data_IF_714950655433
#
_entry.id   IF_714950655433
#
_cell.length_a   1.000
_cell.length_b   1.000
_cell.length_c   1.000
_cell.angle_alpha   90.00
_cell.angle_beta   90.00
_cell.angle_gamma   90.00
#
_symmetry.space_group_name_H-M   'P 1'
#
loop_
_entity.id
_entity.type
_entity.pdbx_description
1 polymer ?
#
# COMPACT_ATOMS: atom_id res chain seq x y z
N UNK A 1 -47.78 41.76 -2.85
CA UNK A 1 -46.62 41.09 -1.74
C UNK A 1 -46.54 39.39 -1.75
N UNK A 2 -47.48 38.61 -2.20
CA UNK A 2 -47.76 37.24 -2.22
C UNK A 2 -46.84 36.92 -2.78
N UNK A 3 -46.92 37.17 -4.38
CA UNK A 3 -46.17 36.71 -5.63
C UNK A 3 -45.06 36.89 -5.95
N UNK A 4 -44.32 38.56 -5.23
CA UNK A 4 -43.02 38.16 -5.06
C UNK A 4 -42.61 37.11 -4.10
N UNK A 5 -43.11 37.08 -2.77
CA UNK A 5 -42.50 36.08 -2.01
C UNK A 5 -42.27 34.59 -2.36
N UNK A 6 -43.22 34.05 -3.15
CA UNK A 6 -43.56 32.74 -4.22
C UNK A 6 -42.50 33.12 -4.84
N UNK A 7 -41.39 33.72 -5.65
CA UNK A 7 -40.95 33.98 -6.57
C UNK A 7 -39.31 33.95 -5.99
N UNK A 8 -38.99 34.91 -5.05
CA UNK A 8 -37.89 34.65 -4.01
C UNK A 8 -37.91 33.58 -3.38
N UNK A 9 -38.77 32.07 -3.40
CA UNK A 9 -38.77 30.68 -2.59
C UNK A 9 -38.60 30.36 -3.42
N UNK A 10 -38.83 30.52 -5.24
CA UNK A 10 -38.60 29.88 -6.35
C UNK A 10 -37.16 29.46 -6.79
N UNK A 11 -36.78 31.07 -6.44
CA UNK A 11 -35.31 31.25 -6.86
C UNK A 11 -34.35 30.68 -6.13
N UNK A 12 -34.28 30.76 -4.24
CA UNK A 12 -33.92 29.95 -3.29
C UNK A 12 -33.85 28.41 -3.35
N UNK A 13 -35.15 27.83 -4.10
CA UNK A 13 -35.43 25.96 -4.17
C UNK A 13 -34.19 26.08 -5.30
N UNK A 14 -34.39 26.73 -6.49
CA UNK A 14 -33.61 26.20 -7.69
C UNK A 14 -31.87 26.60 -7.56
N UNK A 15 -31.54 27.98 -6.70
CA UNK A 15 -30.43 27.66 -6.24
C UNK A 15 -29.41 26.66 -5.39
N UNK A 16 -30.43 26.04 -4.44
CA UNK A 16 -30.32 25.04 -3.63
C UNK A 16 -30.07 23.55 -4.43
N UNK A 17 -31.33 23.78 -5.26
CA UNK A 17 -31.30 22.23 -6.32
C UNK A 17 -30.10 22.77 -6.95
N UNK A 18 -29.41 23.39 -7.61
CA UNK A 18 -28.16 23.35 -8.04
C UNK A 18 -26.83 23.20 -7.22
N UNK A 19 -26.87 23.46 -6.41
CA UNK A 19 -25.81 23.28 -5.38
C UNK A 19 -26.09 22.00 -4.79
N UNK A 20 -26.93 21.33 -4.63
CA UNK A 20 -27.50 20.46 -4.00
C UNK A 20 -26.42 19.10 -5.58
N UNK A 21 -27.48 19.53 -6.53
CA UNK A 21 -26.48 18.53 -7.42
C UNK A 21 -25.32 18.70 -7.60
N UNK A 22 -24.49 20.11 -7.57
CA UNK A 22 -22.94 19.96 -7.58
C UNK A 22 -22.35 19.81 -6.44
N UNK A 23 -22.66 19.17 -5.27
CA UNK A 23 -22.31 18.43 -4.09
C UNK A 23 -22.76 16.76 -4.64
N UNK A 24 -23.55 16.50 -5.00
CA UNK A 24 -23.96 14.70 -5.41
C UNK A 24 -22.92 14.55 -6.28
N UNK A 25 -22.73 15.21 -7.46
CA UNK A 25 -21.23 14.65 -8.20
C UNK A 25 -20.23 14.71 -7.48
N UNK A 26 -20.01 15.38 -6.64
CA UNK A 26 -18.76 15.16 -5.65
C UNK A 26 -18.68 14.43 -4.58
N UNK A 27 -19.74 13.34 -4.38
CA UNK A 27 -20.41 12.22 -3.34
C UNK A 27 -19.06 11.29 -3.72
N UNK A 28 -18.10 11.12 -3.40
CA UNK A 28 -17.49 9.78 -3.29
C UNK A 28 -18.66 8.79 -2.97
N UNK A 29 -18.13 7.49 -3.37
CA UNK A 29 -18.11 5.77 -2.56
C UNK A 29 -17.78 5.80 -0.89
N UNK A 30 -18.17 5.43 -0.43
CA UNK A 30 -18.21 5.96 1.28
C UNK A 30 -17.37 4.64 1.66
N UNK A 31 -17.49 3.49 0.93
CA UNK A 31 -16.68 2.13 0.84
C UNK A 31 -15.46 2.49 0.32
N UNK A 32 -15.43 2.36 -0.75
CA UNK A 32 -14.28 2.12 -1.74
C UNK A 32 -13.21 3.43 -2.02
N UNK A 33 -14.05 4.94 -1.90
CA UNK A 33 -13.50 5.63 -1.96
C UNK A 33 -13.58 6.27 -3.89
N UNK A 34 -12.65 7.26 -3.82
CA UNK A 34 -11.55 7.78 -5.40
C UNK A 34 -10.68 6.65 -5.72
N UNK A 35 -10.43 6.09 -7.12
CA UNK A 35 -8.95 5.76 -7.37
C UNK A 35 -8.11 6.37 -7.09
N UNK A 36 -7.01 5.97 -6.15
CA UNK A 36 -5.64 7.10 -5.59
C UNK A 36 -3.82 6.08 -6.71
N UNK A 37 -3.62 6.69 -6.41
CA UNK A 37 -1.99 5.70 -6.75
C UNK A 37 -1.78 4.54 -6.15
N UNK A 38 -1.80 5.10 -4.62
CA UNK A 38 -1.97 4.14 -3.21
C UNK A 38 -3.19 3.09 -3.43
N UNK A 39 -4.16 3.17 -3.60
CA UNK A 39 -5.35 2.17 -3.73
C UNK A 39 -5.02 1.65 -4.97
N UNK A 40 -4.16 1.91 -6.26
CA UNK A 40 -4.39 1.56 -7.39
C UNK A 40 -3.02 -0.07 -7.19
N UNK A 41 -2.11 0.54 -6.08
CA UNK A 41 -0.54 -0.56 -5.72
C UNK A 41 -1.45 -0.96 -4.83
N UNK A 42 -2.33 -0.93 -3.90
CA UNK A 42 -3.16 -2.28 -2.94
C UNK A 42 -3.50 -3.26 -4.03
N UNK A 43 -4.27 -3.03 -4.78
CA UNK A 43 -5.51 -3.93 -6.35
C UNK A 43 -4.35 -4.16 -6.97
N UNK A 44 -3.58 -3.87 -7.02
CA UNK A 44 -2.22 -4.55 -8.41
C UNK A 44 -2.06 -5.62 -7.43
N UNK A 45 -2.28 -7.03 -8.33
CA UNK A 45 -1.78 -8.37 -9.14
C UNK A 45 -0.81 -8.27 -9.15
N UNK A 46 0.43 -8.63 -8.21
CA UNK A 46 1.36 -9.21 -8.72
C UNK A 46 1.37 -10.39 -9.87
N UNK A 47 2.43 -10.55 -10.69
CA UNK A 47 2.62 -11.63 -11.76
C UNK A 47 3.37 -11.94 -11.61
N UNK A 48 3.82 -13.58 -11.82
CA UNK A 48 5.04 -14.32 -11.40
C UNK A 48 6.25 -14.06 -12.73
N UNK A 49 7.05 -13.81 -12.04
CA UNK A 49 8.37 -13.64 -13.13
C UNK A 49 8.69 -14.42 -14.70
N UNK A 50 8.68 -13.73 -15.12
CA UNK A 50 8.90 -14.62 -16.26
C UNK A 50 9.86 -15.26 -16.47
N UNK A 51 10.56 -16.42 -17.09
CA UNK A 51 11.90 -17.19 -17.09
C UNK A 51 12.92 -16.45 -17.39
N UNK A 52 14.28 -16.55 -17.24
CA UNK A 52 14.90 -16.14 -17.32
C UNK A 52 15.90 -15.87 -19.02
N UNK A 53 15.36 -17.45 -19.83
CA UNK A 53 15.50 -17.53 -21.32
C UNK A 53 14.48 -16.79 -22.02
N UNK A 54 13.03 -16.61 -21.31
CA UNK A 54 11.96 -15.60 -21.95
C UNK A 54 12.60 -14.31 -21.93
N UNK A 55 12.94 -13.75 -20.54
CA UNK A 55 13.58 -12.17 -20.93
C UNK A 55 14.80 -12.02 -21.50
N UNK A 56 15.55 -13.02 -21.70
CA UNK A 56 16.96 -13.11 -22.60
C UNK A 56 16.64 -12.89 -24.18
N UNK A 57 15.14 -13.20 -24.87
CA UNK A 57 14.70 -13.57 -25.90
C UNK A 57 13.82 -11.89 -26.14
N UNK A 58 13.67 -11.25 -25.27
CA UNK A 58 13.06 -9.79 -25.39
C UNK A 58 14.18 -8.88 -25.90
N UNK A 59 13.58 -7.74 -26.23
CA UNK A 59 14.17 -6.34 -26.57
C UNK A 59 15.32 -6.07 -25.74
N UNK A 60 16.33 -5.51 -25.53
CA UNK A 60 17.18 -4.63 -25.10
C UNK A 60 16.36 -3.96 -23.75
N UNK A 61 15.56 -2.74 -24.46
CA UNK A 61 14.84 -1.71 -23.50
C UNK A 61 13.66 -3.19 -22.81
N UNK A 62 12.96 -3.71 -23.44
CA UNK A 62 11.97 -4.73 -22.30
C UNK A 62 12.90 -5.64 -21.36
N UNK A 63 13.84 -6.22 -21.79
CA UNK A 63 14.76 -6.78 -20.64
C UNK A 63 15.04 -5.52 -19.67
N UNK A 64 15.60 -4.02 -19.53
CA UNK A 64 15.45 -3.66 -19.00
C UNK A 64 14.57 -2.80 -18.07
N UNK A 65 13.26 -3.16 -18.59
CA UNK A 65 11.93 -2.49 -17.77
C UNK A 65 11.56 -4.04 -16.99
N UNK A 66 12.27 -5.32 -17.49
CA UNK A 66 11.36 -6.34 -16.70
C UNK A 66 12.49 -6.70 -15.46
N UNK A 67 13.50 -6.63 -15.80
CA UNK A 67 14.72 -6.52 -14.97
C UNK A 67 14.07 -5.17 -13.10
N UNK A 68 14.46 -4.20 -13.96
CA UNK A 68 13.92 -3.09 -13.11
C UNK A 68 12.32 -3.18 -12.13
N UNK A 69 11.33 -3.92 -12.76
CA UNK A 69 10.59 -4.09 -11.95
C UNK A 69 10.19 -5.27 -11.30
N UNK A 70 11.13 -6.27 -11.48
CA UNK A 70 11.57 -7.76 -10.52
C UNK A 70 12.54 -6.80 -9.63
N UNK A 71 13.23 -6.25 -9.81
CA UNK A 71 13.89 -5.49 -8.39
C UNK A 71 13.35 -4.61 -7.54
N UNK A 72 12.28 -4.07 -8.30
CA UNK A 72 11.62 -3.24 -7.25
C UNK A 72 10.40 -3.98 -6.70
N UNK A 73 10.28 -5.00 -7.15
CA UNK A 73 8.95 -6.07 -6.25
C UNK A 73 9.03 -6.66 -5.27
N UNK A 74 7.97 -6.44 -4.24
CA UNK A 74 8.69 -6.94 -2.83
C UNK A 74 8.30 -8.51 -3.48
N UNK A 75 9.25 -9.27 -2.12
CA UNK A 75 9.32 -10.75 -2.25
C UNK A 75 8.45 -11.20 -1.16
N UNK A 76 8.35 -12.42 -1.27
CA UNK A 76 7.55 -12.99 -0.41
C UNK A 76 8.08 -13.87 1.22
N UNK A 77 8.03 -14.09 2.10
CA UNK A 77 8.49 -14.36 2.99
C UNK A 77 9.44 -13.81 3.96
N UNK A 78 9.10 -12.59 4.00
CA UNK A 78 10.18 -11.28 4.78
C UNK A 78 11.55 -11.44 4.23
N UNK A 79 11.31 -11.05 2.77
CA UNK A 79 12.68 -10.82 2.18
C UNK A 79 12.85 -9.59 1.52
N UNK A 80 14.10 -9.19 1.62
CA UNK A 80 14.35 -7.81 0.96
C UNK A 80 14.46 -8.22 -0.39
N UNK A 81 14.48 -7.39 -1.56
CA UNK A 81 14.94 -7.81 -2.58
C UNK A 81 16.81 -7.99 -2.52
N UNK A 82 17.32 -6.77 -1.87
CA UNK A 82 18.62 -6.90 -1.31
C UNK A 82 19.18 -7.76 -0.60
N UNK A 83 18.06 -7.84 0.16
CA UNK A 83 18.92 -9.69 1.23
C UNK A 83 18.71 -10.80 0.27
N UNK A 84 17.79 -10.73 -0.71
CA UNK A 84 17.60 -12.02 -1.12
C UNK A 84 19.25 -12.16 -2.63
N UNK A 85 19.42 -10.79 -3.55
CA UNK A 85 20.51 -10.78 -3.83
C UNK A 85 21.55 -11.08 -3.40
N UNK A 86 21.94 -10.52 -1.82
CA UNK A 86 23.10 -10.77 -1.32
C UNK A 86 23.40 -12.11 -0.48
N UNK A 87 22.28 -13.05 -0.14
CA UNK A 87 22.04 -14.08 0.06
C UNK A 87 22.37 -15.21 -1.15
N UNK A 88 22.04 -14.88 -2.55
CA UNK A 88 22.65 -15.56 -3.42
C UNK A 88 23.95 -15.29 -3.68
N UNK A 89 24.49 -14.38 -3.92
CA UNK A 89 26.12 -13.84 -4.03
C UNK A 89 26.82 -14.26 -2.74
N UNK A 90 25.94 -14.35 -1.45
CA UNK A 90 27.03 -14.92 -0.71
C UNK A 90 27.13 -16.94 -1.01
N UNK A 91 26.01 -16.75 -1.24
CA UNK A 91 25.83 -18.78 -1.48
C UNK A 91 26.77 -19.11 -2.48
N UNK A 92 27.15 -18.47 -3.82
CA UNK A 92 27.87 -18.35 -4.77
C UNK A 92 29.58 -18.50 -4.78
N UNK A 93 29.54 -17.44 -3.53
CA UNK A 93 31.13 -17.44 -3.41
C UNK A 93 31.28 -18.44 -2.28
N UNK A 94 30.58 -19.14 -1.52
CA UNK A 94 30.56 -20.18 -0.60
C UNK A 94 30.96 -21.46 -1.49
N UNK A 95 30.16 -21.80 -2.26
CA UNK A 95 29.32 -22.58 -2.96
C UNK A 95 30.89 -22.56 -4.84
N UNK A 96 31.60 -21.72 -4.91
CA UNK A 96 32.45 -21.75 -5.52
C UNK A 96 33.80 -22.57 -5.92
N UNK A 97 34.12 -23.60 -6.88
CA UNK A 97 34.95 -24.51 -7.22
C UNK A 97 36.31 -24.09 -6.98
N UNK A 98 37.04 -24.24 -5.66
CA UNK A 98 38.70 -23.94 -5.23
C UNK A 98 39.42 -24.66 -6.12
N UNK A 99 40.36 -23.78 -5.62
CA UNK A 99 41.92 -24.43 -6.54
C UNK A 99 42.11 -25.71 -4.97
N UNK A 100 42.25 -27.03 -5.10
CA UNK A 100 42.94 -27.74 -4.39
C UNK A 100 44.65 -27.14 -3.66
N UNK A 101 45.26 -26.05 -4.57
CA UNK A 101 46.40 -25.66 -4.09
C UNK A 101 46.86 -23.80 -4.85
N UNK A 102 47.99 -23.51 -4.60
CA UNK A 102 47.78 -22.18 -5.23
C UNK A 102 48.33 -21.82 -6.57
N UNK A 103 49.22 -23.14 -6.60
CA UNK A 103 49.99 -23.30 -8.13
C UNK A 103 48.99 -24.23 -9.33
N UNK A 104 47.59 -24.43 -8.18
CA UNK A 104 46.90 -25.17 -9.49
C UNK A 104 45.81 -24.46 -10.06
N UNK A 105 45.70 -23.92 -11.36
CA UNK A 105 44.12 -23.33 -11.63
C UNK A 105 43.20 -24.36 -11.67
N UNK A 106 41.45 -23.87 -11.54
CA UNK A 106 40.77 -24.38 -11.36
C UNK A 106 40.32 -25.04 -12.72
N UNK A 107 39.80 -26.13 -12.86
CA UNK A 107 39.36 -27.07 -14.37
C UNK A 107 38.04 -25.87 -14.92
N UNK A 108 38.66 -25.15 -15.89
CA UNK A 108 37.39 -24.44 -16.77
C UNK A 108 36.24 -24.87 -16.78
N UNK A 109 35.84 -26.09 -16.91
CA UNK A 109 34.70 -26.91 -16.96
C UNK A 109 33.72 -27.02 -15.68
N UNK A 110 34.32 -27.08 -14.60
CA UNK A 110 33.56 -26.58 -13.30
C UNK A 110 33.57 -25.42 -12.75
N UNK A 111 33.96 -25.02 -13.43
CA UNK A 111 33.61 -23.56 -12.94
C UNK A 111 32.30 -23.15 -14.27
N UNK A 112 32.43 -23.30 -15.01
CA UNK A 112 31.21 -23.18 -16.14
C UNK A 112 30.00 -24.15 -15.73
N UNK A 113 30.13 -25.48 -14.97
CA UNK A 113 29.01 -25.75 -14.53
C UNK A 113 28.46 -25.36 -13.38
N UNK A 114 29.55 -25.01 -12.50
CA UNK A 114 29.01 -24.18 -11.56
C UNK A 114 28.16 -22.75 -11.56
N UNK A 115 28.95 -21.99 -13.07
CA UNK A 115 28.14 -20.78 -12.97
C UNK A 115 26.76 -21.19 -13.99
N UNK A 116 26.14 -22.40 -14.21
CA UNK A 116 25.05 -22.81 -14.98
C UNK A 116 24.12 -23.01 -13.65
N UNK A 117 24.70 -24.08 -12.83
CA UNK A 117 24.22 -24.06 -11.71
C UNK A 117 23.62 -23.38 -10.77
N UNK A 118 24.44 -22.42 -10.80
CA UNK A 118 23.92 -20.78 -9.66
C UNK A 118 22.99 -20.25 -10.02
N UNK A 119 23.23 -20.10 -12.34
CA UNK A 119 22.30 -19.55 -12.73
C UNK A 119 20.72 -20.61 -12.98
N UNK A 120 20.66 -21.28 -12.47
CA UNK A 120 19.67 -21.99 -12.34
C UNK A 120 18.98 -22.29 -11.16
N UNK A 121 19.72 -22.17 -9.91
CA UNK A 121 19.45 -22.31 -8.32
C UNK A 121 18.83 -20.23 -8.49
N UNK A 122 19.27 -19.55 -8.62
CA UNK A 122 18.62 -18.04 -8.40
C UNK A 122 17.61 -17.72 -9.48
N UNK A 123 17.29 -18.74 -10.76
CA UNK A 123 16.19 -18.37 -11.62
C UNK A 123 14.93 -19.26 -10.21
N UNK A 124 15.45 -20.69 -9.84
CA UNK A 124 14.04 -20.91 -8.98
C UNK A 124 14.13 -20.37 -7.98
N UNK A 125 14.99 -19.79 -7.17
CA UNK A 125 14.60 -19.14 -5.84
C UNK A 125 13.98 -17.82 -6.27
N UNK A 126 14.34 -17.15 -7.27
CA UNK A 126 13.78 -15.69 -7.56
C UNK A 126 12.10 -16.21 -7.89
N UNK A 127 11.73 -17.54 -8.12
CA UNK A 127 10.05 -18.02 -8.35
C UNK A 127 9.40 -18.07 -7.63
N UNK A 128 10.14 -18.80 -6.37
CA UNK A 128 9.70 -19.47 -5.50
C UNK A 128 9.36 -18.28 -4.41
N UNK A 129 10.46 -17.27 -4.22
CA UNK A 129 10.26 -16.04 -3.42
C UNK A 129 9.48 -15.07 -4.10
N UNK A 130 8.73 -15.00 -5.46
CA UNK A 130 8.29 -14.11 -6.12
C UNK A 130 7.04 -14.15 -5.47
N UNK A 131 6.20 -12.81 -5.00
CA UNK A 131 4.81 -12.69 -4.52
C UNK A 131 4.01 -12.68 -5.64
N UNK A 132 4.00 -13.07 -6.70
CA UNK A 132 2.90 -13.56 -8.08
C UNK A 132 2.69 -15.09 -7.50
N UNK A 133 3.31 -15.98 -7.37
CA UNK A 133 3.33 -17.32 -6.70
C UNK A 133 2.86 -17.30 -5.53
N UNK A 134 2.51 -16.17 -4.59
CA UNK A 134 2.02 -16.16 -3.10
C UNK A 134 0.46 -16.51 -3.15
N UNK A 135 0.33 -16.58 -2.06
CA UNK A 135 -1.14 -16.68 -1.41
C UNK A 135 -1.86 -15.37 -1.15
N UNK A 136 -3.37 -14.91 -0.66
CA UNK A 136 -3.85 -14.43 -0.75
C UNK A 136 -3.45 -13.52 1.30
N UNK A 137 -2.53 -14.43 2.08
CA UNK A 137 -2.26 -14.21 3.23
C UNK A 137 -1.20 -13.39 2.39
N UNK A 138 -0.15 -13.46 2.31
CA UNK A 138 1.20 -13.11 1.60
C UNK A 138 0.83 -11.75 1.11
N UNK A 139 -0.10 -11.27 0.16
CA UNK A 139 -0.48 -10.29 -0.02
C UNK A 139 -1.21 -9.44 0.69
N UNK A 140 -2.08 -9.94 1.41
CA UNK A 140 -1.99 -9.13 2.39
C UNK A 140 -1.15 -8.18 3.49
N UNK A 141 -0.06 -9.75 3.65
CA UNK A 141 0.76 -9.35 4.91
C UNK A 141 1.65 -7.90 4.06
N UNK A 142 1.79 -7.98 2.91
CA UNK A 142 2.60 -7.13 1.93
C UNK A 142 1.68 -5.69 1.63
N UNK A 143 0.68 -5.60 1.61
CA UNK A 143 -0.20 -4.70 1.93
C UNK A 143 -0.05 -4.06 3.19
N UNK A 144 -0.18 -4.57 4.02
CA UNK A 144 0.02 -4.23 5.42
C UNK A 144 1.55 -3.55 5.70
N UNK A 145 2.66 -3.73 5.35
CA UNK A 145 3.93 -2.88 5.23
C UNK A 145 4.12 -2.02 4.14
N UNK A 146 3.69 -2.10 3.35
CA UNK A 146 2.79 -0.92 2.49
C UNK A 146 2.08 -0.04 3.15
N UNK A 147 1.16 0.09 4.12
CA UNK A 147 0.79 0.61 5.08
C UNK A 147 1.29 1.39 6.05
N UNK A 148 2.05 0.22 6.67
CA UNK A 148 3.21 1.19 7.48
C UNK A 148 4.29 2.51 7.01
N UNK A 149 4.57 1.54 5.71
CA UNK A 149 5.65 2.48 5.30
C UNK A 149 4.99 4.39 4.43
N UNK A 150 4.10 3.51 4.55
CA UNK A 150 3.25 5.18 3.42
C UNK A 150 2.68 6.39 4.78
N UNK A 151 2.26 5.06 5.66
CA UNK A 151 1.32 6.10 6.72
C UNK A 151 2.30 6.25 8.33
N UNK A 152 3.06 5.44 8.10
CA UNK A 152 3.68 5.33 9.43
C UNK A 152 4.15 6.75 10.10
N UNK A 153 4.48 6.95 11.07
CA UNK A 153 4.87 8.24 11.75
C UNK A 153 6.14 8.28 11.66
N UNK A 154 6.83 7.79 11.45
CA UNK A 154 8.47 7.47 11.43
C UNK A 154 8.47 8.14 10.25
N UNK A 155 8.03 8.07 8.85
CA UNK A 155 8.20 8.42 7.71
C UNK A 155 7.71 9.78 7.49
N UNK A 156 6.15 10.18 8.17
CA UNK A 156 5.25 11.11 7.72
C UNK A 156 5.92 12.58 8.38
N UNK A 157 6.51 12.00 9.85
CA UNK A 157 6.52 13.40 11.08
C UNK A 157 7.49 14.18 10.39
N UNK A 158 8.58 13.44 9.28
CA UNK A 158 9.27 14.25 8.38
C UNK A 158 9.03 15.15 7.29
N UNK A 159 8.07 14.84 6.37
CA UNK A 159 7.55 15.15 5.52
C UNK A 159 6.70 15.72 5.81
N UNK A 160 5.63 15.76 6.73
CA UNK A 160 4.44 16.12 6.87
C UNK A 160 4.68 18.20 8.07
N UNK A 161 4.02 18.79 7.81
CA UNK A 161 4.25 19.98 8.35
C UNK A 161 3.32 19.68 9.48
N UNK A 162 4.09 20.10 11.10
CA UNK A 162 3.09 19.92 11.95
C UNK A 162 1.72 21.06 12.13
N UNK A 163 1.07 20.36 12.80
CA UNK A 163 -0.26 21.48 12.59
C UNK A 163 0.40 23.39 14.05
N UNK A 164 -0.07 23.84 13.08
CA UNK A 164 0.43 25.50 13.63
C UNK A 164 -0.02 25.36 14.55
N UNK A 165 -1.18 25.32 15.28
CA UNK A 165 -1.72 25.70 16.87
C UNK A 165 -1.43 24.56 18.00
N UNK A 166 -0.45 23.25 17.20
CA UNK A 166 -0.43 22.56 18.51
C UNK A 166 1.38 22.61 18.41
N UNK A 167 1.98 23.12 17.04
CA UNK A 167 3.61 23.77 17.38
C UNK A 167 4.31 24.21 18.76
N UNK A 168 3.56 25.04 19.25
CA UNK A 168 3.91 25.38 20.59
C UNK A 168 3.89 24.40 21.47
N UNK A 169 2.91 23.98 21.65
CA UNK A 169 2.26 22.46 22.39
C UNK A 169 3.39 21.39 22.05
N UNK A 170 3.68 21.03 20.71
CA UNK A 170 4.25 19.70 19.95
C UNK A 170 5.86 19.91 20.33
N UNK A 171 6.70 21.62 20.08
CA UNK A 171 8.15 21.77 20.47
C UNK A 171 7.95 20.78 22.36
N UNK A 172 7.63 22.27 23.22
CA UNK A 172 7.33 21.57 24.71
C UNK A 172 7.19 19.86 24.86
N UNK A 173 6.43 18.99 24.17
CA UNK A 173 6.31 18.06 23.89
C UNK A 173 7.28 16.98 23.42
N UNK A 174 8.29 17.74 22.41
CA UNK A 174 9.53 16.78 21.89
C UNK A 174 10.62 16.75 22.66
N UNK A 175 10.76 18.05 23.33
CA UNK A 175 11.77 18.08 24.37
C UNK A 175 11.89 17.14 25.22
N UNK A 176 10.95 16.41 25.28
CA UNK A 176 10.60 15.17 26.89
C UNK A 176 10.28 14.22 25.79
N UNK A 177 10.40 13.50 25.07
CA UNK A 177 10.07 12.79 23.79
C UNK A 177 10.98 11.66 23.50
N UNK A 178 11.68 10.65 24.49
CA UNK A 178 12.10 9.55 23.70
C UNK A 178 11.86 9.28 22.39
N UNK A 179 13.60 9.13 21.53
CA UNK A 179 12.89 8.87 20.07
C UNK A 179 11.95 7.04 20.43
N UNK A 180 11.53 7.00 18.81
CA UNK A 180 10.79 5.91 19.00
C UNK A 180 11.73 4.51 18.71
N UNK A 181 11.83 3.37 19.24
CA UNK A 181 12.60 2.34 19.36
C UNK A 181 12.72 1.37 18.12
N UNK A 182 11.31 2.15 17.35
CA UNK A 182 10.97 1.14 15.98
C UNK A 182 9.89 1.81 15.04
N UNK A 183 9.25 0.71 14.36
CA UNK A 183 8.48 1.32 13.14
C UNK A 183 7.26 1.40 14.02
N UNK A 184 6.72 2.38 13.58
CA UNK A 184 5.12 2.80 13.65
C UNK A 184 4.29 1.94 13.22
N UNK A 185 3.60 1.61 13.83
CA UNK A 185 2.54 -0.02 13.90
C UNK A 185 0.98 0.23 14.19
N UNK A 186 1.21 1.37 14.85
CA UNK A 186 -0.53 1.35 15.72
C UNK A 186 -0.90 2.59 15.28
N UNK A 187 -0.47 3.76 14.69
CA UNK A 187 -0.90 5.47 14.64
C UNK A 187 -2.48 4.83 13.83
N UNK A 188 -3.38 6.01 14.23
CA UNK A 188 -4.52 6.06 13.64
C UNK A 188 -4.95 5.57 12.24
N UNK A 189 -3.19 6.74 11.47
CA UNK A 189 -3.24 6.37 9.93
C UNK A 189 -3.36 5.28 9.70
N UNK A 190 -2.11 4.23 10.00
CA UNK A 190 -1.73 3.41 9.75
C UNK A 190 -2.84 2.42 9.88
N UNK A 191 -3.60 2.54 11.21
CA UNK A 191 -5.11 1.38 11.08
C UNK A 191 -5.72 1.57 10.05
N UNK A 192 -5.84 2.77 9.92
CA UNK A 192 -7.32 3.31 8.76
C UNK A 192 -6.64 2.91 7.54
N UNK A 193 -5.58 2.88 7.03
CA UNK A 193 -5.06 2.10 5.87
C UNK A 193 -4.88 0.66 5.69
N UNK A 194 -4.66 -0.15 6.90
CA UNK A 194 -4.62 -1.48 6.68
C UNK A 194 -6.24 -2.11 6.75
N UNK A 195 -7.01 -0.91 7.64
CA UNK A 195 -8.50 -1.52 7.39
C UNK A 195 -8.93 -0.96 5.92
N UNK A 196 -8.53 -0.02 4.79
CA UNK A 196 -9.09 0.30 3.99
C UNK A 196 -8.59 -1.12 2.90
N UNK A 197 -7.28 -1.64 2.62
CA UNK A 197 -7.26 -2.78 2.00
C UNK A 197 -7.46 -4.18 2.56
N UNK A 198 -8.49 -4.45 3.68
CA UNK A 198 -9.26 -4.97 4.25
C UNK A 198 -10.41 -5.06 3.49
N UNK A 199 -10.85 -3.80 3.85
CA UNK A 199 -12.26 -3.88 2.57
C UNK A 199 -12.27 -3.66 1.55
N UNK A 200 -11.26 -3.48 0.91
CA UNK A 200 -11.08 -3.63 -0.77
C UNK A 200 -11.35 -4.77 -1.05
N UNK A 201 -10.21 -5.91 0.02
CA UNK A 201 -10.21 -7.15 -0.19
C UNK A 201 -11.59 -7.73 -0.09
N UNK A 202 -11.87 -7.75 0.82
CA UNK A 202 -13.56 -8.78 1.01
C UNK A 202 -14.68 -7.67 0.07
N UNK A 203 -14.92 -6.33 -0.60
CA UNK A 203 -15.58 -6.24 -1.38
C UNK A 203 -15.29 -6.60 -2.51
N UNK A 204 -13.74 -6.82 -3.22
CA UNK A 204 -13.67 -7.62 -4.31
C UNK A 204 -14.57 -8.89 -4.39
N UNK A 205 -14.07 -9.76 -2.81
CA UNK A 205 -14.70 -11.20 -3.04
C UNK A 205 -16.03 -11.26 -3.16
N UNK A 206 -16.45 -10.26 -1.83
CA UNK A 206 -18.00 -10.20 -1.99
C UNK A 206 -18.87 -9.88 -3.21
N UNK A 207 -18.06 -9.37 -4.25
CA UNK A 207 -18.10 -9.28 -5.92
C UNK A 207 -18.79 -10.36 -6.82
N UNK A 208 -17.83 -11.55 -6.41
CA UNK A 208 -18.02 -12.78 -7.13
C UNK A 208 -19.07 -13.65 -5.81
N UNK A 209 -18.84 -13.04 -4.26
CA UNK A 209 -19.65 -14.28 -4.05
C UNK A 209 -20.61 -13.95 -2.85
N UNK A 210 -21.60 -13.45 -3.82
CA UNK A 210 -23.01 -12.40 -3.79
C UNK A 210 -23.57 -13.29 -2.40
N UNK A 211 -23.44 -14.56 -2.10
CA UNK A 211 -24.22 -14.98 -1.05
C UNK A 211 -23.74 -15.03 0.18
N UNK A 212 -22.71 -14.76 0.07
CA UNK A 212 -21.90 -14.91 1.69
C UNK A 212 -22.48 -13.76 2.52
N UNK A 213 -23.25 -14.04 3.15
CA UNK A 213 -24.11 -13.31 4.10
C UNK A 213 -23.33 -12.49 5.15
N UNK A 214 -22.14 -13.73 5.97
CA UNK A 214 -21.03 -13.39 7.41
C UNK A 214 -19.83 -12.63 6.78
N UNK A 215 -19.79 -13.18 5.37
CA UNK A 215 -18.55 -11.65 5.18
C UNK A 215 -19.34 -10.35 4.76
N UNK A 216 -20.61 -10.03 4.38
CA UNK A 216 -21.01 -8.96 4.48
C UNK A 216 -20.97 -8.37 5.59
N UNK A 217 -21.56 -9.35 6.87
CA UNK A 217 -21.39 -8.45 8.26
C UNK A 217 -19.56 -7.89 8.79
N UNK A 218 -18.73 -8.96 7.93
CA UNK A 218 -17.46 -8.51 8.83
C UNK A 218 -17.31 -7.02 7.79
N UNK A 219 -17.56 -6.76 6.49
CA UNK A 219 -17.29 -5.93 5.57
C UNK A 219 -17.91 -4.50 6.36
N UNK A 220 -19.26 -4.65 6.39
CA UNK A 220 -19.65 -3.48 7.68
C UNK A 220 -19.01 -3.41 8.89
N UNK A 221 -18.37 -3.62 9.64
CA UNK A 221 -18.11 -3.89 10.77
C UNK A 221 -16.58 -2.99 10.23
N UNK A 222 -15.91 -3.52 9.36
CA UNK A 222 -14.46 -3.00 8.84
C UNK A 222 -14.38 -1.65 8.42
N UNK A 223 -16.17 -1.33 7.55
CA UNK A 223 -15.85 0.29 7.18
C UNK A 223 -16.36 1.07 8.53
N UNK A 224 -17.24 0.43 9.64
CA UNK A 224 -17.31 1.18 10.94
C UNK A 224 -16.20 1.54 11.91
N UNK A 225 -15.11 0.53 11.79
CA UNK A 225 -13.90 0.29 12.49
C UNK A 225 -13.17 1.81 12.05
N UNK A 226 -13.28 1.17 10.48
CA UNK A 226 -12.19 2.88 9.50
C UNK A 226 -12.80 4.31 10.34
N UNK A 227 -14.00 3.95 9.82
CA UNK A 227 -14.69 5.41 10.16
C UNK A 227 -14.68 5.58 11.62
N UNK A 228 -14.61 4.74 12.79
CA UNK A 228 -14.40 5.34 14.04
C UNK A 228 -13.31 5.70 14.49
N UNK A 229 -11.91 5.38 13.79
CA UNK A 229 -10.48 5.68 13.65
C UNK A 229 -10.38 7.36 12.99
N UNK A 230 -10.76 7.49 11.59
CA UNK A 230 -10.93 8.79 11.39
C UNK A 230 -11.51 9.69 11.61
N UNK A 231 -12.65 9.59 12.39
CA UNK A 231 -13.21 10.45 13.38
C UNK A 231 -12.23 10.77 14.44
N UNK A 232 -11.54 9.82 15.00
CA UNK A 232 -10.96 10.45 16.32
C UNK A 232 -9.80 10.75 15.42
N UNK A 233 -8.96 11.05 14.23
CA UNK A 233 -7.76 11.21 13.77
C UNK A 233 -8.00 12.83 13.35
N UNK A 234 -9.31 13.07 12.53
CA UNK A 234 -9.91 14.34 12.45
C UNK A 234 -9.98 15.05 13.68
N UNK A 235 -10.58 14.50 14.99
CA UNK A 235 -10.84 15.23 16.13
C UNK A 235 -9.50 15.71 17.03
N UNK A 236 -8.54 14.83 16.68
CA UNK A 236 -7.28 15.09 16.94
C UNK A 236 -6.61 15.61 16.32
N UNK A 237 -6.05 15.83 15.60
CA UNK A 237 -5.53 16.55 14.47
C UNK A 237 -5.91 17.99 14.01
N UNK A 238 -7.33 18.21 14.73
CA UNK A 238 -8.52 19.02 14.14
C UNK A 238 -8.50 19.44 12.39
N UNK A 239 -8.21 18.08 11.61
CA UNK A 239 -8.48 18.22 10.36
C UNK A 239 -7.45 19.46 9.62
N UNK A 240 -5.70 18.87 10.34
CA UNK A 240 -4.72 19.36 9.80
C UNK A 240 -4.19 18.50 8.62
N UNK A 241 -2.73 18.63 8.38
CA UNK A 241 -2.11 18.05 7.23
C UNK A 241 -2.07 16.22 7.13
N UNK A 242 -1.69 16.31 8.35
CA UNK A 242 -1.56 14.54 8.59
C UNK A 242 -3.06 13.98 8.36
N UNK A 243 -4.51 14.75 8.77
CA UNK A 243 -5.50 13.78 8.07
C UNK A 243 -6.38 13.91 6.85
N UNK A 244 -5.40 15.31 6.03
CA UNK A 244 -5.68 15.66 4.61
C UNK A 244 -5.28 14.78 3.41
N UNK A 245 -3.91 14.29 3.97
CA UNK A 245 -3.19 13.47 3.35
C UNK A 245 -3.70 11.76 3.53
N UNK A 246 -4.13 12.00 4.66
CA UNK A 246 -4.63 10.14 5.11
C UNK A 246 -6.08 10.52 3.67
N UNK A 247 -6.35 11.03 4.24
CA UNK A 247 -8.05 11.15 3.25
C UNK A 247 -7.81 11.04 2.01
N UNK A 248 -6.97 12.09 1.55
CA UNK A 248 -6.35 12.29 -0.26
C UNK A 248 -5.74 10.55 -0.49
N UNK A 249 -4.70 10.41 0.39
CA UNK A 249 -3.92 8.68 -0.46
C UNK A 249 -5.13 7.91 -0.15
N UNK A 250 -5.74 7.84 0.58
CA UNK A 250 -6.81 6.73 0.87
C UNK A 250 -7.55 6.98 -0.28
N UNK A 251 -8.79 8.09 -0.92
CA UNK A 251 -9.50 8.32 -1.65
C UNK A 251 -10.82 8.73 -1.04
N UNK A 252 -10.76 9.21 0.11
CA UNK A 252 -12.28 9.12 1.30
C UNK A 252 -12.29 10.78 1.11
N UNK A 253 -13.69 11.07 1.53
CA UNK A 253 -13.75 11.84 1.50
C UNK A 253 -14.35 12.33 3.04
N UNK A 254 -14.79 13.66 3.57
CA UNK A 254 -15.33 13.89 5.02
C UNK A 254 -16.71 13.34 5.17
N UNK A 255 -17.60 12.85 4.01
CA UNK A 255 -18.50 12.83 4.19
C UNK A 255 -18.33 10.80 4.69
N UNK A 256 -17.41 10.28 3.96
CA UNK A 256 -17.47 8.86 4.39
C UNK A 256 -17.07 8.64 6.04
N UNK A 257 -16.55 10.06 6.49
CA UNK A 257 -16.34 10.20 8.03
C UNK A 257 -17.44 10.41 9.30
N UNK A 258 -18.02 11.04 8.77
CA UNK A 258 -18.85 11.98 9.43
C UNK A 258 -20.47 11.41 9.23
N UNK A 259 -20.71 11.06 7.97
CA UNK A 259 -22.12 10.14 7.56
C UNK A 259 -22.42 9.06 8.10
N UNK A 260 -23.70 8.76 8.46
CA UNK A 260 -23.99 7.14 9.01
C UNK A 260 -23.82 6.32 7.29
N UNK A 261 -23.04 5.30 7.85
CA UNK A 261 -22.95 4.02 6.59
C UNK A 261 -23.95 3.05 6.42
N UNK A 262 -25.06 3.38 5.75
CA UNK A 262 -26.08 2.66 5.49
C UNK A 262 -25.36 1.37 4.37
N UNK A 263 -25.11 0.23 4.50
CA UNK A 263 -24.98 -0.71 3.39
C UNK A 263 -25.54 -1.99 3.70
#
# INVERSE_FOLDING_TARGET
>A
MIAQALKKKEANIARRRSLDSARESLIVDPILGRPTPFTAQLDSVPHPPPSFDRIAKLSPEDQAAVTQNLASQPQNFYLTPQELTAALETSREITAPRSKSDTTPVDPQLLKDHEEAHRRATEAITRITSIGNGSSLERTRLKKSLCIDTFGRHNTDSTLPPDPAHAERFQKSLENKLPRAGPDTGSSEVQAAIFTAKIRALAAHMKVNKQDKMNRANLRELCHKRQKILRYLKKKERGGGRYRYVMEQLGLDDAAVERQLYM
#
